data_IF_962706143145
#
_entry.id   IF_962706143145
#
_cell.length_a   1.000
_cell.length_b   1.000
_cell.length_c   1.000
_cell.angle_alpha   90.00
_cell.angle_beta   90.00
_cell.angle_gamma   90.00
#
_symmetry.space_group_name_H-M   'P 1'
#
loop_
_entity.id
_entity.type
_entity.pdbx_description
1 polymer ?
#
# COMPACT_ATOMS: atom_id res chain seq x y z
N UNK A 1 -16.66 2.07 -15.02
CA UNK A 1 -15.74 1.54 -14.16
C UNK A 1 -15.04 -0.05 -14.11
N UNK A 2 -13.97 -0.16 -13.76
CA UNK A 2 -13.36 -1.08 -13.31
C UNK A 2 -12.43 -1.14 -11.86
N UNK A 3 -12.47 -2.59 -11.74
CA UNK A 3 -11.91 -3.44 -10.27
C UNK A 3 -10.80 -3.61 -10.48
N UNK A 4 -9.58 -2.94 -9.64
CA UNK A 4 -8.06 -3.35 -10.02
C UNK A 4 -7.72 -4.38 -8.67
N UNK A 5 -7.00 -5.36 -8.28
CA UNK A 5 -6.36 -5.78 -7.29
C UNK A 5 -4.74 -5.57 -7.98
N UNK A 6 -4.43 -5.55 -6.45
CA UNK A 6 -3.04 -5.48 -5.95
C UNK A 6 -2.21 -6.74 -5.59
N UNK A 7 -0.95 -7.13 -5.91
CA UNK A 7 -0.06 -8.07 -5.62
C UNK A 7 1.31 -7.21 -5.25
N UNK A 8 1.79 -7.71 -4.00
CA UNK A 8 3.13 -7.07 -3.81
C UNK A 8 3.83 -7.86 -3.47
N UNK A 9 4.89 -7.90 -4.09
CA UNK A 9 6.15 -8.93 -3.45
C UNK A 9 7.68 -8.59 -2.89
N UNK A 10 8.03 -6.95 -2.96
CA UNK A 10 9.03 -6.08 -2.37
C UNK A 10 8.75 -5.87 -0.85
N UNK A 11 9.77 -5.73 -0.21
CA UNK A 11 9.97 -4.60 1.19
C UNK A 11 9.85 -3.27 1.01
N UNK A 12 9.54 -2.43 1.93
CA UNK A 12 9.63 -1.27 2.10
C UNK A 12 11.34 -0.63 2.19
N UNK A 13 11.22 0.46 2.04
CA UNK A 13 12.49 1.26 1.74
C UNK A 13 13.31 0.86 0.42
N UNK A 14 13.85 -0.43 0.42
CA UNK A 14 14.14 -1.09 -0.51
C UNK A 14 14.10 -0.64 -2.03
N UNK A 15 12.77 -0.73 -2.32
CA UNK A 15 12.42 -0.50 -3.35
C UNK A 15 11.33 0.32 -3.32
N UNK A 16 10.89 1.22 -4.25
CA UNK A 16 9.46 2.20 -4.81
C UNK A 16 8.56 1.46 -4.52
N UNK A 17 8.03 0.45 -4.62
CA UNK A 17 7.00 -0.15 -5.00
C UNK A 17 5.57 0.20 -4.13
N UNK A 18 5.95 0.03 -3.12
CA UNK A 18 4.71 1.14 -1.92
C UNK A 18 4.52 2.65 -2.10
N UNK A 19 5.62 3.38 -2.66
CA UNK A 19 5.71 4.31 -3.09
C UNK A 19 4.57 4.61 -3.85
N UNK A 20 4.72 3.54 -5.42
CA UNK A 20 4.26 3.66 -6.43
C UNK A 20 2.56 2.93 -6.42
N UNK A 21 2.71 1.77 -5.49
CA UNK A 21 1.77 1.66 -5.22
C UNK A 21 0.50 2.45 -4.59
N UNK A 22 0.63 3.22 -3.65
CA UNK A 22 -0.39 4.42 -3.01
C UNK A 22 -0.44 5.60 -4.28
N UNK A 23 0.90 6.04 -4.91
CA UNK A 23 0.55 7.04 -5.76
C UNK A 23 -0.85 6.56 -6.70
N UNK A 24 -0.92 5.46 -7.64
CA UNK A 24 -1.37 4.82 -8.36
C UNK A 24 -2.73 4.45 -7.49
N UNK A 25 -2.56 3.92 -6.69
CA UNK A 25 -4.08 3.91 -6.20
C UNK A 25 -5.45 5.05 -6.10
N UNK A 26 -4.07 6.00 -5.39
CA UNK A 26 -5.08 7.59 -5.33
C UNK A 26 -5.19 7.97 -6.72
N UNK A 27 -4.62 7.57 -7.56
CA UNK A 27 -5.51 8.01 -8.89
C UNK A 27 -5.74 7.02 -9.56
N UNK A 28 -5.61 5.88 -9.39
CA UNK A 28 -7.14 5.18 -9.55
C UNK A 28 -8.43 5.54 -9.02
N UNK A 29 -8.73 5.92 -7.66
CA UNK A 29 -9.19 5.86 -6.85
C UNK A 29 -10.46 7.41 -7.26
N UNK A 30 -9.55 9.02 -7.53
CA UNK A 30 -9.45 9.64 -8.01
C UNK A 30 -10.61 9.70 -9.55
N UNK A 31 -10.48 8.80 -10.45
CA UNK A 31 -10.88 8.36 -11.82
C UNK A 31 -12.02 7.64 -11.71
N UNK A 32 -13.04 7.31 -10.47
CA UNK A 32 -13.90 6.37 -10.36
C UNK A 32 -13.69 5.00 -10.25
N UNK A 33 -12.63 4.49 -9.91
CA UNK A 33 -12.50 3.24 -10.13
C UNK A 33 -12.25 2.50 -8.36
N UNK A 34 -12.42 1.69 -8.52
CA UNK A 34 -12.18 0.83 -7.55
C UNK A 34 -11.05 -0.40 -7.02
N UNK A 35 -10.40 -0.58 -5.83
CA UNK A 35 -9.99 -1.63 -6.14
C UNK A 35 -9.88 -2.57 -5.03
N UNK A 36 -10.22 -4.04 -5.15
CA UNK A 36 -11.12 -4.77 -4.60
C UNK A 36 -9.97 -4.83 -2.50
N UNK A 37 -8.81 -5.31 -3.42
CA UNK A 37 -7.48 -5.50 -2.36
C UNK A 37 -6.13 -5.22 -2.51
N UNK A 38 -5.51 -5.70 -1.90
CA UNK A 38 -4.10 -5.18 -1.77
C UNK A 38 -3.64 -6.52 -1.47
N UNK A 39 -2.91 -7.67 -1.79
CA UNK A 39 -2.13 -8.72 -1.16
C UNK A 39 -0.34 -8.86 -1.31
N UNK A 40 0.12 -9.26 -0.43
CA UNK A 40 1.38 -8.95 -0.03
C UNK A 40 1.63 -10.52 -0.01
N UNK A 41 3.18 -10.86 -0.60
CA UNK A 41 4.09 -12.23 -0.53
C UNK A 41 5.12 -12.01 -0.57
N UNK A 42 6.00 -13.00 -0.26
CA UNK A 42 7.22 -13.15 0.06
C UNK A 42 8.08 -11.60 0.90
N UNK A 43 8.87 -10.87 0.60
CA UNK A 43 9.39 -10.11 1.47
C UNK A 43 8.47 -8.97 1.09
N UNK A 44 6.96 -8.88 0.16
CA UNK A 44 6.43 -7.75 0.42
C UNK A 44 5.65 -7.95 1.81
N UNK A 45 5.24 -9.06 2.90
CA UNK A 45 4.79 -9.22 3.97
C UNK A 45 5.45 -8.29 4.97
N UNK A 46 7.04 -7.57 5.02
CA UNK A 46 7.32 -6.62 5.54
C UNK A 46 6.57 -5.34 5.70
N UNK A 47 5.86 -4.74 4.64
CA UNK A 47 5.29 -3.58 4.52
C UNK A 47 3.73 -3.78 5.72
N UNK A 48 3.30 -4.29 5.82
CA UNK A 48 2.24 -4.81 7.06
C UNK A 48 2.91 -4.50 8.45
N UNK A 49 4.55 -4.01 9.09
CA UNK A 49 4.81 -4.09 10.07
C UNK A 49 4.80 -2.63 10.99
N UNK A 50 3.49 -2.41 11.80
CA UNK A 50 3.33 -0.63 12.10
C UNK A 50 4.72 -0.13 13.21
N UNK A 51 5.50 -1.37 13.35
CA UNK A 51 6.43 -0.99 14.49
C UNK A 51 7.82 -0.75 13.88
N UNK A 52 7.99 -0.09 13.15
CA UNK A 52 9.31 0.64 12.33
C UNK A 52 10.02 1.84 13.13
N UNK A 53 11.19 1.13 13.43
CA UNK A 53 11.94 2.71 13.67
C UNK A 53 12.67 3.38 11.97
N UNK A 54 11.90 4.69 11.83
CA UNK A 54 12.11 5.70 10.72
C UNK A 54 12.62 6.67 11.20
N UNK A 55 13.75 7.44 10.67
CA UNK A 55 13.89 8.58 10.51
C UNK A 55 13.00 9.28 10.59
N UNK A 56 13.16 10.67 11.45
CA UNK A 56 11.74 11.86 11.11
C UNK A 56 11.26 12.13 10.15
N UNK A 57 12.88 12.31 9.34
CA UNK A 57 12.48 13.20 7.58
C UNK A 57 11.67 12.04 6.81
N UNK A 58 11.42 10.76 6.86
CA UNK A 58 11.21 9.66 6.19
C UNK A 58 9.69 9.43 6.69
N UNK A 59 9.19 9.03 5.03
CA UNK A 59 7.70 8.37 5.16
C UNK A 59 7.60 7.97 5.80
N UNK A 60 6.20 7.14 7.24
CA UNK A 60 5.87 5.82 7.62
C UNK A 60 4.80 5.60 6.41
N UNK A 61 5.56 4.51 5.73
CA UNK A 61 4.79 3.94 4.86
C UNK A 61 3.33 2.81 5.26
N UNK A 62 4.10 2.02 6.50
CA UNK A 62 3.25 0.83 6.67
C UNK A 62 1.73 2.01 7.34
N UNK A 63 2.17 3.20 8.11
CA UNK A 63 1.10 3.88 8.42
C UNK A 63 0.09 4.64 7.62
N UNK A 64 0.97 5.12 6.27
CA UNK A 64 0.35 5.48 5.37
C UNK A 64 -0.96 4.22 3.91
N UNK A 65 -0.22 2.93 4.29
CA UNK A 65 -1.38 2.42 3.63
C UNK A 65 -2.26 1.81 4.50
N UNK A 66 -1.80 1.65 5.85
CA UNK A 66 -3.56 2.10 6.96
C UNK A 66 -4.51 2.57 6.46
N UNK A 67 -4.04 4.24 7.02
CA UNK A 67 -4.66 5.46 6.23
C UNK A 67 -5.24 5.07 5.04
N UNK A 68 -4.90 4.77 3.83
CA UNK A 68 -5.39 4.56 2.95
C UNK A 68 -6.48 3.64 2.61
N UNK A 69 -5.69 2.27 3.46
CA UNK A 69 -7.02 1.75 3.15
C UNK A 69 -8.22 1.16 3.74
N UNK A 70 -8.34 2.07 5.30
CA UNK A 70 -9.28 2.37 5.97
C UNK A 70 -10.35 3.55 5.06
N UNK A 71 -9.26 4.54 4.77
CA UNK A 71 -10.38 5.67 4.21
C UNK A 71 -11.31 4.95 3.07
N UNK A 72 -10.10 4.15 2.45
CA UNK A 72 -11.40 3.87 1.06
C UNK A 72 -12.03 2.22 0.96
N UNK A 73 -11.65 1.93 1.94
CA UNK A 73 -12.60 0.09 2.64
C UNK A 73 -11.75 -0.74 1.81
N UNK A 74 -10.34 -0.48 1.04
CA UNK A 74 -9.63 -1.49 0.36
C UNK A 74 -9.33 -2.54 1.71
N UNK A 75 -9.37 -4.04 0.99
CA UNK A 75 -9.20 -4.84 1.89
C UNK A 75 -7.35 -5.20 1.81
N UNK A 76 -7.04 -5.66 2.81
CA UNK A 76 -5.48 -6.09 2.72
C UNK A 76 -5.15 -7.40 3.40
N UNK A 77 -4.20 -8.51 2.84
CA UNK A 77 -3.97 -9.84 3.24
C UNK A 77 -2.33 -9.54 2.67
N UNK A 78 -1.75 -10.94 3.61
CA UNK A 78 -0.66 -11.48 3.29
C UNK A 78 -0.07 -11.91 4.36
#
# INVERSE_FOLDING_TARGET
MVIFAFIVNSEQYMFQAMITLLNLSRAIIKKGHQINGIFFYGSGVHNLRRNINIEKSMKNLPEELEEFCLKNNVQVGG
#
